data_IF_014038740438
#
_entry.id   IF_014038740438
#
_cell.length_a   1.000
_cell.length_b   1.000
_cell.length_c   1.000
_cell.angle_alpha   90.00
_cell.angle_beta   90.00
_cell.angle_gamma   90.00
#
_symmetry.space_group_name_H-M   'P 1'
#
loop_
_entity.id
_entity.type
_entity.pdbx_description
1 polymer ?
#
# COMPACT_ATOMS: atom_id res chain seq x y z
N UNK A 1 20.42 -26.81 11.14
CA UNK A 1 20.46 -24.88 10.63
C UNK A 1 19.37 -24.31 9.72
N UNK A 2 18.59 -23.38 10.30
CA UNK A 2 17.53 -22.73 9.38
C UNK A 2 17.66 -22.23 8.15
N UNK A 3 17.73 -22.88 7.16
CA UNK A 3 17.79 -22.33 5.91
C UNK A 3 17.39 -20.96 5.45
N UNK A 4 17.83 -19.62 4.79
CA UNK A 4 17.38 -18.52 4.69
C UNK A 4 16.01 -18.19 4.21
N UNK A 5 15.69 -19.33 3.26
CA UNK A 5 14.07 -19.71 2.83
C UNK A 5 13.61 -19.50 3.94
N UNK A 6 13.45 -20.56 4.89
CA UNK A 6 12.92 -20.54 5.85
C UNK A 6 12.47 -19.37 6.82
N UNK A 7 13.56 -18.78 7.15
CA UNK A 7 13.62 -17.32 7.62
C UNK A 7 12.54 -16.39 7.24
N UNK A 8 13.21 -16.45 6.20
CA UNK A 8 11.93 -15.28 5.18
C UNK A 8 10.44 -15.70 4.96
N UNK A 9 10.46 -17.66 5.08
CA UNK A 9 8.71 -17.61 5.12
C UNK A 9 8.23 -17.24 6.11
N UNK A 10 9.15 -17.49 7.22
CA UNK A 10 8.65 -17.54 8.89
C UNK A 10 8.48 -15.88 8.94
N UNK A 11 9.04 -15.15 8.89
CA UNK A 11 9.14 -13.89 9.41
C UNK A 11 8.65 -12.91 8.26
N UNK A 12 8.83 -13.71 6.88
CA UNK A 12 8.16 -12.57 5.47
C UNK A 12 6.84 -12.43 5.73
N UNK A 13 5.87 -13.20 6.07
CA UNK A 13 3.97 -12.94 6.63
C UNK A 13 4.12 -12.27 7.67
N UNK A 14 4.98 -12.12 8.55
CA UNK A 14 4.72 -11.25 9.39
C UNK A 14 5.00 -9.57 9.41
N UNK A 15 6.35 -9.51 8.31
CA UNK A 15 6.78 -8.39 7.67
C UNK A 15 5.61 -7.98 6.53
N UNK A 16 5.25 -9.06 6.00
CA UNK A 16 3.79 -8.26 5.00
C UNK A 16 2.66 -7.82 6.14
N UNK A 17 2.00 -8.29 6.59
CA UNK A 17 1.55 -7.81 7.92
C UNK A 17 1.27 -6.61 8.46
N UNK A 18 2.74 -6.56 9.23
CA UNK A 18 3.10 -5.14 9.66
C UNK A 18 2.96 -3.94 8.26
N UNK A 19 3.69 -4.62 7.58
CA UNK A 19 3.94 -3.84 6.05
C UNK A 19 2.52 -3.40 5.47
N UNK A 20 1.97 -4.13 5.25
CA UNK A 20 0.17 -3.44 4.85
C UNK A 20 -0.25 -2.94 5.69
N UNK A 21 0.01 -2.93 7.53
CA UNK A 21 -1.00 -1.58 7.35
C UNK A 21 -0.15 -0.11 7.24
N UNK A 22 1.06 -0.29 7.02
CA UNK A 22 1.38 1.25 7.01
C UNK A 22 1.25 1.59 6.16
N UNK A 23 2.15 0.51 5.03
CA UNK A 23 2.29 1.25 3.14
C UNK A 23 2.04 -0.63 2.66
N UNK A 24 0.58 -0.47 1.83
CA UNK A 24 0.10 -1.64 1.54
C UNK A 24 1.10 -2.39 -0.19
N UNK A 25 0.63 -1.38 -0.76
CA UNK A 25 1.08 -1.23 -2.63
C UNK A 25 2.42 -1.48 -2.24
N UNK A 26 3.14 -1.51 -2.24
CA UNK A 26 5.04 -1.69 -2.17
C UNK A 26 4.82 -2.94 -1.54
N UNK A 27 4.55 -3.08 -0.15
CA UNK A 27 4.94 -4.38 0.60
C UNK A 27 3.92 -5.91 -0.23
N UNK A 28 2.93 -5.34 -0.64
CA UNK A 28 2.16 -6.48 -1.47
C UNK A 28 2.92 -6.44 -3.16
N UNK A 29 3.67 -5.67 -3.68
CA UNK A 29 4.38 -5.72 -4.95
C UNK A 29 5.49 -6.74 -4.95
N UNK A 30 5.93 -6.84 -3.78
CA UNK A 30 7.37 -7.43 -2.92
C UNK A 30 6.81 -8.75 -2.63
N UNK A 31 5.70 -9.01 -2.07
CA UNK A 31 5.01 -10.26 -2.23
C UNK A 31 4.83 -10.72 -2.89
N UNK A 32 4.40 -10.15 -4.27
CA UNK A 32 4.20 -10.96 -5.19
C UNK A 32 4.95 -11.35 -5.83
N UNK A 33 6.32 -10.69 -5.85
CA UNK A 33 7.73 -11.18 -6.68
C UNK A 33 8.02 -12.40 -5.66
N UNK A 34 7.74 -12.36 -4.44
CA UNK A 34 8.29 -13.57 -3.67
C UNK A 34 7.26 -14.84 -3.95
N UNK A 35 5.97 -14.49 -4.47
CA UNK A 35 4.93 -15.34 -4.78
C UNK A 35 5.83 -16.19 -5.90
N UNK A 36 5.92 -15.23 -7.00
CA UNK A 36 6.51 -15.74 -8.29
C UNK A 36 7.71 -16.41 -8.02
N UNK A 37 8.48 -16.27 -7.07
CA UNK A 37 10.20 -16.88 -7.10
C UNK A 37 10.09 -18.39 -6.15
N UNK A 38 8.40 -18.46 -5.74
CA UNK A 38 7.83 -19.86 -5.48
C UNK A 38 8.04 -19.78 -3.66
N UNK A 39 8.68 -18.28 -2.53
CA UNK A 39 9.15 -18.37 -1.72
C UNK A 39 7.56 -18.25 -0.21
N UNK A 40 6.39 -17.70 -1.45
CA UNK A 40 5.17 -17.24 -0.63
C UNK A 40 4.56 -18.25 -1.62
N UNK A 41 2.63 -18.25 -0.85
CA UNK A 41 1.89 -18.88 -1.24
C UNK A 41 1.14 -17.48 -1.50
N UNK A 42 0.32 -17.63 -3.04
CA UNK A 42 -0.21 -16.85 -3.70
C UNK A 42 -1.25 -16.36 -2.73
N UNK A 43 -2.39 -17.44 -1.85
CA UNK A 43 -3.48 -16.87 -1.19
C UNK A 43 -3.25 -16.88 0.39
N UNK A 44 -2.41 -17.08 1.21
CA UNK A 44 -1.82 -16.77 2.10
C UNK A 44 -1.34 -15.48 2.20
N UNK A 45 -0.60 -15.26 1.00
CA UNK A 45 -0.01 -13.53 0.63
C UNK A 45 -1.46 -12.65 0.60
N UNK A 46 -2.49 -12.89 0.16
CA UNK A 46 -3.87 -12.34 0.03
C UNK A 46 -4.41 -11.80 1.36
N UNK A 47 -4.41 -13.28 2.12
CA UNK A 47 -4.97 -13.36 3.45
C UNK A 47 -4.76 -12.40 4.68
N UNK A 48 -3.10 -12.57 4.68
CA UNK A 48 -2.34 -11.98 5.55
C UNK A 48 -2.14 -10.02 5.34
N UNK A 49 -2.30 -9.66 3.52
CA UNK A 49 -2.39 -8.70 3.60
C UNK A 49 -3.98 -8.04 3.60
N UNK A 50 -4.72 -8.78 3.41
CA UNK A 50 -6.15 -8.52 3.68
C UNK A 50 -6.47 -8.16 5.08
N UNK A 51 -5.55 -8.63 6.46
CA UNK A 51 -5.84 -8.78 7.63
C UNK A 51 -4.67 -7.57 8.12
N UNK A 52 -3.58 -7.40 7.65
CA UNK A 52 -3.22 -6.13 8.07
C UNK A 52 -3.40 -5.18 7.47
N UNK A 53 -3.94 -4.81 5.83
CA UNK A 53 -4.83 -3.93 5.99
C UNK A 53 -6.31 -3.51 6.67
N UNK A 54 -7.08 -4.49 6.77
CA UNK A 54 -7.97 -4.54 7.59
C UNK A 54 -7.94 -3.50 9.10
N UNK A 55 -7.11 -4.24 9.87
CA UNK A 55 -6.85 -3.70 11.05
C UNK A 55 -6.24 -2.26 10.68
N UNK A 56 -5.86 -1.64 9.87
CA UNK A 56 -4.97 -0.43 10.01
C UNK A 56 -6.65 0.43 9.97
N UNK A 57 -7.10 0.10 9.02
CA UNK A 57 -8.33 0.68 8.70
C UNK A 57 -9.19 0.97 9.94
N UNK A 58 -9.46 0.04 10.20
CA UNK A 58 -10.36 -0.65 11.78
C UNK A 58 -10.06 0.04 12.80
N UNK A 59 -8.61 0.40 13.08
CA UNK A 59 -7.83 1.46 14.35
C UNK A 59 -8.28 2.98 13.55
N UNK A 60 -7.99 3.10 12.17
CA UNK A 60 -8.33 4.43 11.63
C UNK A 60 -9.86 5.04 12.18
N UNK A 61 -11.03 4.36 11.52
CA UNK A 61 -11.98 4.25 11.84
C UNK A 61 -12.57 4.28 13.50
N UNK A 62 -12.15 3.63 14.12
CA UNK A 62 -11.92 3.60 15.82
C UNK A 62 -11.44 5.01 15.97
N UNK A 63 -10.80 5.83 15.73
CA UNK A 63 -9.94 7.17 16.02
C UNK A 63 -11.22 7.70 15.52
N UNK A 64 -11.78 8.09 14.56
CA UNK A 64 -12.76 8.96 13.99
C UNK A 64 -13.98 8.76 14.85
N UNK A 65 -14.54 7.35 15.09
CA UNK A 65 -15.99 7.60 15.96
C UNK A 65 -15.55 7.86 17.51
N UNK A 66 -14.64 7.53 18.23
CA UNK A 66 -13.94 7.71 19.23
C UNK A 66 -13.66 9.09 19.51
N UNK A 67 -12.84 10.22 18.61
CA UNK A 67 -12.48 10.98 18.92
C UNK A 67 -13.13 12.49 18.38
N UNK A 68 -14.26 12.00 17.02
CA UNK A 68 -14.61 12.73 16.62
C UNK A 68 -14.14 13.78 16.03
N UNK A 69 -14.77 14.68 15.48
CA UNK A 69 -14.17 16.14 14.63
C UNK A 69 -12.92 16.66 14.88
N UNK A 70 -13.33 16.58 16.54
CA UNK A 70 -12.26 17.76 16.76
C UNK A 70 -10.71 17.54 17.03
N UNK A 71 -10.75 16.15 16.65
CA UNK A 71 -8.99 15.54 16.78
C UNK A 71 -8.72 16.01 14.86
N UNK A 72 -9.50 16.08 14.15
CA UNK A 72 -9.40 16.48 12.86
C UNK A 72 -9.27 17.88 12.48
N UNK A 73 -9.92 18.90 13.35
CA UNK A 73 -10.25 20.18 12.98
C UNK A 73 -8.43 20.89 13.67
N UNK A 74 -8.06 20.04 14.87
CA UNK A 74 -6.57 20.67 15.32
C UNK A 74 -5.47 20.75 13.97
N UNK A 75 -5.77 20.12 12.88
CA UNK A 75 -5.21 19.77 12.06
C UNK A 75 -5.61 20.26 10.38
N UNK A 76 -5.40 21.40 9.53
CA UNK A 76 -6.02 22.20 8.96
C UNK A 76 -6.16 21.17 7.66
N UNK A 77 -4.98 20.60 6.96
CA UNK A 77 -4.67 19.55 6.01
C UNK A 77 -5.72 18.56 6.19
N UNK A 78 -5.60 17.62 7.18
CA UNK A 78 -7.10 16.70 7.40
C UNK A 78 -8.57 17.44 7.32
N UNK A 79 -8.65 18.65 7.70
CA UNK A 79 -9.88 19.05 8.04
C UNK A 79 -10.54 19.48 6.61
N UNK A 80 -9.81 19.90 5.86
CA UNK A 80 -10.19 20.64 4.57
C UNK A 80 -10.31 18.69 3.58
N UNK A 81 -9.59 18.05 3.58
CA UNK A 81 -9.69 16.85 3.03
C UNK A 81 -11.00 16.13 3.45
N UNK A 82 -11.48 16.38 5.31
CA UNK A 82 -12.54 15.85 5.83
C UNK A 82 -13.78 16.48 4.99
N UNK A 83 -13.49 17.94 4.65
CA UNK A 83 -14.53 18.50 3.66
C UNK A 83 -14.88 17.92 2.62
N UNK A 84 -14.16 17.97 2.07
CA UNK A 84 -14.07 17.50 0.68
C UNK A 84 -14.48 16.15 0.50
N UNK A 85 -14.35 15.04 1.56
CA UNK A 85 -14.53 13.92 1.26
C UNK A 85 -16.41 13.41 1.98
N UNK A 86 -16.65 14.40 2.89
CA UNK A 86 -17.54 14.46 3.74
C UNK A 86 -18.86 14.49 2.98
N UNK A 87 -18.95 15.16 1.57
CA UNK A 87 -19.88 14.89 0.87
C UNK A 87 -20.25 13.51 0.16
N UNK A 88 -19.00 13.25 -0.28
CA UNK A 88 -19.18 11.86 -0.73
C UNK A 88 -19.41 10.71 0.04
N UNK A 89 -18.75 10.69 0.98
CA UNK A 89 -19.35 9.68 2.18
C UNK A 89 -21.11 9.57 2.60
N UNK A 90 -21.36 10.59 2.86
CA UNK A 90 -22.90 10.58 3.25
C UNK A 90 -23.73 9.90 2.27
N UNK A 91 -23.26 10.21 0.74
CA UNK A 91 -24.32 10.16 -0.30
C UNK A 91 -23.88 8.34 -0.72
N UNK A 92 -22.68 8.38 -0.75
CA UNK A 92 -21.52 6.65 -1.06
C UNK A 92 -20.95 6.28 -0.23
N UNK A 93 -21.02 5.82 0.81
CA UNK A 93 -20.43 5.09 2.14
C UNK A 93 -20.05 4.05 1.37
N UNK A 94 -20.11 3.00 1.03
CA UNK A 94 -20.01 1.60 0.37
C UNK A 94 -18.83 1.98 -0.50
N UNK A 95 -19.01 2.75 -1.45
CA UNK A 95 -18.22 2.97 -2.49
C UNK A 95 -16.98 3.71 -2.10
N UNK A 96 -16.93 4.64 -1.27
CA UNK A 96 -16.22 5.43 -0.58
C UNK A 96 -14.95 4.09 0.50
N UNK A 97 -15.52 3.43 0.73
CA UNK A 97 -14.82 2.37 1.51
C UNK A 97 -13.75 1.56 0.41
N UNK A 98 -14.46 1.48 -0.97
CA UNK A 98 -13.36 0.65 -1.75
C UNK A 98 -12.99 1.80 -2.54
N UNK A 99 -13.06 3.05 -2.81
CA UNK A 99 -12.33 3.33 -3.48
C UNK A 99 -11.35 4.17 -2.32
N UNK A 100 -10.92 4.13 -1.09
CA UNK A 100 -10.20 4.65 -0.11
C UNK A 100 -9.30 4.44 -0.19
N UNK A 101 -8.95 2.84 -0.48
CA UNK A 101 -8.45 2.02 -0.87
C UNK A 101 -7.08 1.99 -1.94
N UNK A 102 -7.14 2.77 -3.26
CA UNK A 102 -6.14 3.26 -4.40
C UNK A 102 -6.38 4.72 -4.30
N UNK A 103 -6.68 6.00 -3.09
CA UNK A 103 -6.00 6.84 -2.93
C UNK A 103 -5.42 6.90 -1.87
N UNK A 104 -3.85 6.79 -2.27
CA UNK A 104 -2.43 7.24 -1.46
C UNK A 104 -2.26 8.29 -0.68
N UNK A 105 -3.21 9.23 -0.63
CA UNK A 105 -3.26 10.75 0.16
C UNK A 105 -4.71 10.31 1.07
N UNK A 106 -5.70 9.60 0.57
CA UNK A 106 -6.85 9.80 1.44
C UNK A 106 -6.94 8.36 2.24
N UNK A 107 -6.57 7.21 2.27
CA UNK A 107 -6.59 6.03 2.67
C UNK A 107 -6.21 5.99 4.31
N UNK A 108 -6.02 7.47 4.82
CA UNK A 108 -5.86 7.65 6.40
C UNK A 108 -7.42 7.99 6.92
N UNK A 109 -7.45 8.85 6.34
CA UNK A 109 -8.73 10.31 5.96
C UNK A 109 -10.08 9.83 6.06
N UNK A 110 -10.41 9.10 4.91
CA UNK A 110 -11.72 8.23 4.56
C UNK A 110 -12.16 7.35 6.21
N UNK A 111 -11.02 6.40 6.10
CA UNK A 111 -12.02 5.39 7.55
C UNK A 111 -12.11 6.52 8.71
N UNK A 112 -11.55 7.28 8.95
CA UNK A 112 -11.53 8.37 10.18
C UNK A 112 -12.34 9.19 9.97
N UNK A 113 -13.15 9.95 8.26
CA UNK A 113 -14.28 10.68 8.10
C UNK A 113 -15.61 9.91 8.69
N UNK A 114 -15.52 8.74 7.94
CA UNK A 114 -16.70 7.54 7.87
C UNK A 114 -16.66 7.34 9.47
N UNK A 115 -15.75 7.22 10.38
CA UNK A 115 -16.06 6.90 11.67
C UNK A 115 -16.29 8.00 12.38
N UNK A 116 -16.37 9.44 11.75
CA UNK A 116 -16.59 10.74 12.73
C UNK A 116 -18.23 11.20 12.62
N UNK A 117 -18.73 10.27 10.70
CA UNK A 117 -19.82 10.23 10.53
C UNK A 117 -20.68 9.50 10.96
N UNK A 118 -20.41 8.64 12.51
CA UNK A 118 -20.99 7.38 12.97
C UNK A 118 -21.79 6.08 12.09
N UNK A 119 -21.13 6.07 11.01
CA UNK A 119 -21.72 5.12 9.73
C UNK A 119 -21.24 3.81 10.63
N UNK A 120 -22.31 2.58 10.68
CA UNK A 120 -22.51 1.41 11.80
C UNK A 120 -21.04 0.36 11.75
N UNK A 121 -20.69 0.23 12.59
CA UNK A 121 -19.59 -0.82 12.91
C UNK A 121 -19.45 -1.66 11.85
N UNK A 122 -20.34 -2.66 12.15
CA UNK A 122 -20.76 -3.88 11.52
C UNK A 122 -20.65 -3.83 9.98
N UNK A 123 -21.33 -2.89 9.47
CA UNK A 123 -21.69 -2.41 8.07
C UNK A 123 -20.45 -2.04 7.38
N UNK A 124 -19.63 -1.20 8.13
CA UNK A 124 -18.37 -0.77 7.90
C UNK A 124 -17.29 -2.12 7.99
N UNK A 125 -17.08 -2.85 8.43
CA UNK A 125 -16.20 -3.98 8.68
C UNK A 125 -16.59 -4.82 7.64
N UNK A 126 -18.25 -5.34 7.50
CA UNK A 126 -18.30 -6.60 6.41
C UNK A 126 -17.92 -5.29 5.21
N UNK A 127 -18.29 -4.28 4.69
CA UNK A 127 -17.62 -3.31 3.13
C UNK A 127 -16.20 -3.40 3.27
N UNK A 128 -15.43 -3.73 4.47
CA UNK A 128 -14.29 -3.07 4.40
C UNK A 128 -13.47 -4.42 4.29
N UNK A 129 -13.63 -5.44 4.77
CA UNK A 129 -13.62 -6.49 4.57
C UNK A 129 -13.30 -7.04 3.38
N UNK A 130 -14.56 -7.11 2.28
CA UNK A 130 -14.55 -7.44 0.91
C UNK A 130 -13.28 -6.19 -0.20
N UNK A 131 -13.60 -5.17 0.64
CA UNK A 131 -12.77 -4.29 -0.06
C UNK A 131 -11.20 -4.51 -0.10
N UNK A 132 -10.51 -5.27 1.49
CA UNK A 132 -9.38 -5.60 1.80
C UNK A 132 -9.12 -6.69 0.69
N UNK A 133 -10.42 -7.33 0.24
CA UNK A 133 -9.99 -8.96 -0.40
C UNK A 133 -9.98 -8.48 -1.83
N UNK A 134 -10.40 -7.56 -2.03
CA UNK A 134 -10.56 -7.30 -3.94
C UNK A 134 -9.27 -6.66 -3.84
N UNK A 135 -8.84 -5.59 -3.35
CA UNK A 135 -7.49 -5.17 -2.99
C UNK A 135 -6.19 -5.98 -2.98
N UNK A 136 -6.04 -6.63 -2.29
CA UNK A 136 -5.52 -7.22 -1.97
C UNK A 136 -4.91 -8.38 -3.34
N UNK A 137 -6.29 -8.90 -3.62
CA UNK A 137 -6.15 -9.51 -4.76
C UNK A 137 -5.34 -9.08 -6.37
N UNK A 138 -6.34 -7.75 -6.60
CA UNK A 138 -5.55 -7.22 -7.72
C UNK A 138 -4.45 -6.99 -7.46
N UNK A 139 -3.73 -6.40 -6.50
CA UNK A 139 -2.44 -5.98 -6.14
C UNK A 139 -1.70 -6.79 -6.46
N UNK A 140 -1.92 -8.27 -6.04
CA UNK A 140 -0.90 -9.51 -5.98
C UNK A 140 -1.00 -9.95 -7.61
N UNK A 141 -2.36 -9.71 -8.09
CA UNK A 141 -2.24 -10.36 -8.89
C UNK A 141 -1.12 -9.80 -10.27
N UNK A 142 -1.93 -8.50 -10.61
CA UNK A 142 -0.98 -7.44 -10.91
C UNK A 142 0.16 -7.38 -10.53
N UNK A 143 0.93 -7.81 -9.77
CA UNK A 143 2.53 -7.54 -9.06
C UNK A 143 3.18 -8.56 -9.84
N UNK A 144 2.37 -10.07 -9.62
CA UNK A 144 2.81 -10.88 -10.73
C UNK A 144 2.81 -11.23 -11.73
N UNK A 145 1.75 -10.79 -12.32
CA UNK A 145 1.65 -9.93 -14.03
C UNK A 145 3.19 -9.14 -14.30
N UNK A 146 3.45 -8.26 -13.34
CA UNK A 146 4.21 -7.13 -13.63
C UNK A 146 6.11 -8.08 -12.91
N UNK A 147 5.96 -8.71 -12.05
CA UNK A 147 7.04 -9.64 -11.57
C UNK A 147 7.69 -10.32 -13.43
N UNK A 148 6.26 -11.15 -13.53
CA UNK A 148 6.79 -12.03 -14.85
C UNK A 148 7.13 -11.12 -16.03
N UNK A 149 6.39 -10.32 -16.45
CA UNK A 149 6.88 -9.16 -17.64
C UNK A 149 8.21 -8.62 -17.79
N UNK A 150 9.10 -7.92 -16.07
CA UNK A 150 10.02 -7.78 -16.03
C UNK A 150 11.00 -8.59 -15.86
N UNK A 151 10.52 -10.04 -15.87
CA UNK A 151 11.66 -11.05 -15.66
C UNK A 151 12.09 -11.33 -17.41
N UNK A 152 10.95 -11.39 -18.00
CA UNK A 152 10.51 -11.94 -19.42
C UNK A 152 11.98 -10.26 -20.49
N UNK A 153 11.16 -9.46 -20.10
CA UNK A 153 11.79 -8.00 -20.05
C UNK A 153 13.73 -7.94 -20.01
N UNK A 154 14.08 -8.73 -18.94
CA UNK A 154 14.94 -8.13 -17.90
C UNK A 154 16.07 -9.44 -19.24
N UNK A 155 15.43 -10.73 -19.44
CA UNK A 155 16.40 -11.69 -20.05
C UNK A 155 16.43 -11.26 -21.53
N UNK A 156 15.56 -10.40 -22.03
CA UNK A 156 15.80 -10.04 -23.55
C UNK A 156 16.73 -8.56 -23.66
N UNK A 157 16.89 -8.37 -22.47
CA UNK A 157 17.94 -6.89 -22.90
C UNK A 157 19.73 -7.47 -22.05
N UNK A 158 19.38 -8.46 -21.18
CA UNK A 158 20.76 -8.84 -21.07
C UNK A 158 21.16 -10.39 -20.94
N UNK A 159 21.50 -10.62 -22.00
CA UNK A 159 22.06 -12.14 -22.61
C UNK A 159 22.90 -12.70 -21.62
N UNK A 160 23.80 -11.84 -21.48
CA UNK A 160 25.24 -12.29 -20.69
C UNK A 160 25.94 -11.37 -19.66
N UNK A 161 26.63 -11.98 -18.85
CA UNK A 161 26.94 -11.37 -17.23
C UNK A 161 26.12 -10.36 -16.46
N UNK A 162 25.58 -11.75 -15.50
CA UNK A 162 24.83 -11.21 -14.53
C UNK A 162 25.30 -10.15 -13.67
N UNK A 163 26.07 -10.09 -12.87
CA UNK A 163 26.30 -9.47 -11.91
C UNK A 163 26.63 -8.04 -12.01
N UNK A 164 27.35 -7.69 -13.04
CA UNK A 164 27.78 -6.43 -13.37
C UNK A 164 26.96 -5.21 -13.81
N UNK A 165 25.66 -5.58 -14.80
CA UNK A 165 24.97 -4.77 -14.80
C UNK A 165 23.76 -4.52 -13.92
N UNK A 166 23.19 -5.32 -13.06
CA UNK A 166 22.44 -5.05 -11.87
C UNK A 166 23.20 -4.10 -11.20
N UNK A 167 24.31 -4.25 -10.63
CA UNK A 167 24.96 -3.24 -10.08
C UNK A 167 24.94 -1.74 -10.64
N UNK A 168 25.63 -1.95 -11.67
CA UNK A 168 25.33 -0.39 -12.93
C UNK A 168 23.99 0.39 -12.81
N UNK A 169 23.10 -0.53 -13.23
CA UNK A 169 21.61 -0.08 -13.24
C UNK A 169 21.44 0.48 -11.53
N UNK A 170 21.76 0.11 -10.97
CA UNK A 170 21.32 0.53 -9.31
C UNK A 170 21.87 1.73 -9.36
N UNK A 171 23.55 1.82 -9.71
CA UNK A 171 24.61 3.23 -9.23
C UNK A 171 23.81 4.05 -10.38
N UNK A 172 23.51 3.45 -11.73
CA UNK A 172 22.87 4.87 -12.80
C UNK A 172 22.14 5.16 -11.85
N UNK A 173 20.75 4.43 -11.82
CA UNK A 173 18.80 5.26 -10.99
C UNK A 173 19.55 5.85 -9.44
N UNK A 174 20.68 5.44 -8.69
CA UNK A 174 21.06 6.75 -7.50
C UNK A 174 21.08 7.71 -8.02
N UNK A 175 22.18 7.67 -9.37
CA UNK A 175 23.05 9.37 -9.52
C UNK A 175 21.76 9.62 -10.35
N UNK A 176 21.15 9.34 -11.10
CA UNK A 176 20.08 9.98 -11.83
C UNK A 176 19.07 10.93 -10.82
N UNK A 177 18.42 9.74 -9.72
CA UNK A 177 18.05 10.50 -8.64
C UNK A 177 18.62 11.54 -8.08
N UNK A 178 19.53 11.44 -7.22
CA UNK A 178 20.35 12.83 -6.80
C UNK A 178 20.64 13.97 -7.93
N UNK A 179 20.74 13.47 -9.48
CA UNK A 179 20.70 14.63 -10.48
C UNK A 179 19.52 15.08 -10.31
N UNK A 180 18.96 14.51 -10.69
CA UNK A 180 16.84 15.19 -10.50
C UNK A 180 16.24 15.75 -9.41
N UNK A 181 16.82 15.19 -8.04
CA UNK A 181 16.77 15.83 -6.93
C UNK A 181 17.79 17.40 -6.68
N UNK A 182 19.06 17.21 -7.24
CA UNK A 182 19.75 18.57 -7.43
C UNK A 182 19.36 19.71 -7.80
N UNK A 183 19.02 19.20 -9.30
CA UNK A 183 18.08 19.94 -10.05
C UNK A 183 16.77 20.85 -9.78
N UNK A 184 15.76 20.09 -9.16
CA UNK A 184 14.81 20.05 -8.43
C UNK A 184 14.78 21.16 -7.39
N UNK A 185 15.87 21.22 -6.61
CA UNK A 185 16.57 21.97 -5.46
C UNK A 185 16.82 23.17 -5.97
N UNK A 186 17.97 22.99 -7.20
CA UNK A 186 18.19 24.53 -8.08
C UNK A 186 17.10 25.17 -7.89
N UNK A 187 16.37 24.77 -8.93
CA UNK A 187 15.10 25.44 -9.50
C UNK A 187 14.58 26.10 -8.34
N UNK A 188 13.93 25.50 -7.61
CA UNK A 188 13.27 26.13 -5.96
C UNK A 188 14.04 27.03 -5.38
N UNK A 189 15.19 27.14 -5.49
CA UNK A 189 16.16 28.62 -4.63
C UNK A 189 15.97 29.41 -5.42
N UNK A 190 16.06 29.40 -7.10
CA UNK A 190 15.73 30.81 -7.88
C UNK A 190 14.53 31.35 -7.87
N UNK A 191 13.97 31.08 -7.36
CA UNK A 191 12.17 31.40 -7.50
C UNK A 191 11.98 31.94 -5.92
#
# INVERSE_FOLDING_TARGET
MMNWTDLIQHYGYFAILIGSFFEGETVLMLGAYAVHQHVFNFWLLIIVAMLGGFLGDQLYYQIGRHYGIDFIQKKPRLAQKFEQSSQFIEHYPVLTIFLMRFAWGLRTILPISIGIKGYPLLKYMLANIVACFIWAFVIVSVGLQLSHWLHVFWQKILPYHQDFYIVGSVIACILILRIAYSIFVYCRQKK
#
